data_IF_942909484134
#
_entry.id   IF_942909484134
#
_cell.length_a   1.000
_cell.length_b   1.000
_cell.length_c   1.000
_cell.angle_alpha   90.00
_cell.angle_beta   90.00
_cell.angle_gamma   90.00
#
_symmetry.space_group_name_H-M   'P 1'
#
loop_
_entity.id
_entity.type
_entity.pdbx_description
1 polymer ?
#
# COMPACT_ATOMS: atom_id res chain seq x y z
N UNK A 1 1.14 0.35 16.96
CA UNK A 1 0.82 1.28 15.78
C UNK A 1 1.35 0.34 14.69
N UNK A 2 1.24 -0.38 13.98
CA UNK A 2 1.67 -1.07 12.81
C UNK A 2 1.91 -0.53 11.24
N UNK A 3 3.02 -0.79 10.57
CA UNK A 3 2.68 -0.17 9.02
C UNK A 3 1.60 -0.74 8.64
N UNK A 4 1.16 -1.62 8.65
CA UNK A 4 -0.25 -2.30 7.95
C UNK A 4 -1.47 -0.88 8.10
N UNK A 5 -1.77 -0.75 9.94
CA UNK A 5 -2.63 -0.42 10.10
C UNK A 5 -2.18 1.60 9.17
N UNK A 6 -1.06 1.83 9.43
CA UNK A 6 -1.15 3.27 8.82
C UNK A 6 -1.22 3.28 7.08
N UNK A 7 -1.71 2.26 6.21
CA UNK A 7 -1.64 1.87 4.85
C UNK A 7 -3.47 1.55 5.06
N UNK A 8 -3.92 0.49 5.97
CA UNK A 8 -5.71 0.39 5.53
C UNK A 8 -6.04 2.13 6.01
N UNK A 9 -5.51 2.56 6.93
CA UNK A 9 -6.08 4.23 6.99
C UNK A 9 -6.13 4.95 6.05
N UNK A 10 -5.16 5.22 5.50
CA UNK A 10 -4.88 6.20 4.19
C UNK A 10 -5.79 5.37 3.11
N UNK A 11 -5.74 3.91 2.68
CA UNK A 11 -6.65 3.48 1.60
C UNK A 11 -7.51 3.79 1.76
N UNK A 12 -8.64 3.72 2.85
CA UNK A 12 -9.64 3.75 3.36
C UNK A 12 -10.31 5.50 3.36
N UNK A 13 -9.39 5.97 3.92
CA UNK A 13 -9.63 7.94 3.95
C UNK A 13 -10.18 8.16 2.68
N UNK A 14 -10.02 7.56 1.56
CA UNK A 14 -10.38 8.31 0.21
C UNK A 14 -11.99 8.53 0.25
N UNK A 15 -12.60 9.45 -0.39
CA UNK A 15 -13.55 9.76 -1.04
C UNK A 15 -14.21 8.52 -1.71
N UNK A 16 -15.54 8.19 -1.66
CA UNK A 16 -15.87 7.03 -2.41
C UNK A 16 -15.07 5.99 -2.56
N UNK A 17 -14.69 5.32 -1.24
CA UNK A 17 -13.95 4.32 -1.14
C UNK A 17 -14.94 2.80 -0.29
N UNK A 18 -15.13 1.86 -1.21
CA UNK A 18 -16.26 1.05 -0.95
C UNK A 18 -15.59 -0.43 -0.19
N UNK A 19 -14.41 -0.52 -0.28
CA UNK A 19 -13.93 -1.62 0.15
C UNK A 19 -12.42 -1.43 -0.25
N UNK A 20 -11.62 -2.13 1.32
CA UNK A 20 -10.32 -2.53 0.93
C UNK A 20 -10.01 -3.50 1.48
N UNK A 21 -9.35 -4.78 0.30
CA UNK A 21 -8.57 -5.92 0.31
C UNK A 21 -7.06 -5.75 1.03
N UNK A 22 -7.72 -6.40 1.91
CA UNK A 22 -5.72 -6.52 3.09
C UNK A 22 -5.70 -8.58 2.64
N UNK A 23 -4.15 -8.13 2.39
CA UNK A 23 -3.32 -9.47 2.48
C UNK A 23 -2.72 -9.73 3.41
N UNK A 24 -2.81 -11.29 4.41
CA UNK A 24 -2.30 -11.43 5.49
C UNK A 24 -1.69 -12.38 5.42
N UNK A 25 -0.84 -13.28 6.04
CA UNK A 25 -0.54 -14.34 6.34
C UNK A 25 -0.73 -15.16 7.61
N UNK A 26 -1.38 -14.65 8.54
CA UNK A 26 -1.41 -15.36 9.86
C UNK A 26 -2.35 -14.51 10.59
N UNK A 27 -2.67 -15.11 11.96
CA UNK A 27 -3.96 -14.66 12.16
C UNK A 27 -3.71 -13.07 13.43
N UNK A 28 -2.15 -12.73 13.55
CA UNK A 28 -1.82 -12.04 14.61
C UNK A 28 -2.21 -10.68 13.68
N UNK A 29 -2.15 -10.69 12.34
CA UNK A 29 -2.04 -9.46 11.28
C UNK A 29 -3.38 -9.44 10.86
N UNK A 30 -3.98 -10.68 10.85
CA UNK A 30 -6.15 -10.05 10.81
C UNK A 30 -6.25 -9.40 11.69
N UNK A 31 -5.87 -9.80 13.09
CA UNK A 31 -6.65 -9.19 14.13
C UNK A 31 -5.83 -7.65 14.41
N UNK A 32 -4.71 -7.36 14.20
CA UNK A 32 -4.40 -6.14 13.71
C UNK A 32 -4.96 -5.37 13.30
N UNK A 33 -4.85 -5.53 11.69
CA UNK A 33 -6.27 -5.29 10.84
C UNK A 33 -7.28 -5.06 10.97
N UNK A 34 -8.06 -5.76 11.94
CA UNK A 34 -9.47 -5.51 11.93
C UNK A 34 -9.43 -4.29 13.38
N UNK A 35 -8.19 -4.65 14.35
CA UNK A 35 -8.80 -3.36 15.69
C UNK A 35 -8.57 -2.07 14.85
N UNK A 36 -8.07 -1.66 13.64
CA UNK A 36 -7.99 -0.40 13.36
C UNK A 36 -9.26 -0.19 12.50
N UNK A 37 -9.70 -0.86 11.60
CA UNK A 37 -11.30 -0.69 11.12
C UNK A 37 -12.25 -0.74 11.62
N UNK A 38 -12.38 -1.12 12.95
CA UNK A 38 -13.48 -1.18 13.92
C UNK A 38 -14.24 -0.15 14.18
N UNK A 39 -12.98 0.62 15.02
CA UNK A 39 -12.95 2.19 14.90
C UNK A 39 -12.16 2.80 14.21
N UNK A 40 -12.46 3.22 12.76
CA UNK A 40 -11.93 3.75 11.62
C UNK A 40 -11.40 5.39 11.89
N UNK A 41 -10.60 5.76 11.80
CA UNK A 41 -9.53 7.26 11.88
C UNK A 41 -9.12 7.47 10.91
N UNK A 42 -9.46 8.16 10.01
CA UNK A 42 -8.83 8.63 8.85
C UNK A 42 -7.36 9.11 8.99
N UNK A 43 -6.14 9.19 8.53
CA UNK A 43 -5.17 9.82 8.80
C UNK A 43 -5.64 11.07 8.93
N UNK A 44 -4.65 12.02 10.08
CA UNK A 44 -4.67 13.41 10.58
C UNK A 44 -4.10 13.90 9.62
N UNK A 45 -4.15 15.68 9.55
CA UNK A 45 -3.07 16.26 8.98
C UNK A 45 -1.75 16.05 8.51
N UNK A 46 -1.20 15.61 10.15
CA UNK A 46 0.11 15.44 9.89
C UNK A 46 0.32 14.01 9.66
N UNK A 47 0.37 13.26 9.78
CA UNK A 47 0.02 11.78 9.07
C UNK A 47 0.13 12.30 7.10
N UNK A 48 -0.98 12.76 6.81
CA UNK A 48 -1.04 13.02 5.51
C UNK A 48 0.09 13.76 4.77
N UNK A 49 1.01 14.78 5.93
CA UNK A 49 2.12 15.34 5.03
C UNK A 49 2.73 14.87 5.32
N UNK A 50 3.09 14.04 6.56
CA UNK A 50 4.34 12.63 6.33
C UNK A 50 4.25 11.79 5.10
N UNK A 51 3.31 10.99 4.46
CA UNK A 51 2.45 10.58 3.82
C UNK A 51 3.34 11.34 2.05
N UNK A 52 3.14 12.32 2.20
CA UNK A 52 3.57 13.65 1.17
C UNK A 52 4.54 13.35 1.14
N UNK A 53 5.65 13.97 1.92
CA UNK A 53 7.13 14.48 2.49
C UNK A 53 7.80 13.05 1.59
N UNK A 54 7.07 12.15 2.52
CA UNK A 54 8.05 10.39 1.91
C UNK A 54 8.02 9.94 0.24
N UNK A 55 6.74 10.83 -0.06
CA UNK A 55 6.14 10.74 -1.77
C UNK A 55 7.26 11.40 -2.46
N UNK A 56 7.58 12.90 -2.00
CA UNK A 56 7.83 13.25 -2.69
C UNK A 56 9.73 12.89 -3.04
N UNK A 57 10.17 12.19 -1.57
CA UNK A 57 11.74 11.84 -1.74
C UNK A 57 11.44 10.56 -2.65
N UNK A 58 10.52 9.65 -2.86
CA UNK A 58 10.02 8.67 -3.78
C UNK A 58 10.39 8.86 -5.05
N UNK A 59 9.46 10.13 -5.61
CA UNK A 59 9.86 10.73 -6.49
C UNK A 59 10.94 11.24 -7.22
N UNK A 60 11.46 11.19 -6.05
CA UNK A 60 13.15 12.34 -6.43
C UNK A 60 14.23 11.42 -6.76
N UNK A 61 13.91 9.71 -6.90
CA UNK A 61 14.70 8.43 -6.68
C UNK A 61 14.11 8.32 -8.51
N UNK A 62 15.04 8.48 -9.46
CA UNK A 62 15.01 8.36 -10.53
C UNK A 62 14.58 6.78 -11.15
N UNK A 63 13.37 6.18 -10.42
CA UNK A 63 12.96 5.34 -10.79
C UNK A 63 12.73 4.57 -12.12
N UNK A 64 13.41 3.90 -12.86
CA UNK A 64 12.90 3.52 -14.22
C UNK A 64 11.88 2.55 -14.47
N UNK A 65 10.73 3.35 -15.10
CA UNK A 65 9.28 3.22 -15.45
C UNK A 65 9.97 1.95 -15.73
N UNK A 66 8.18 1.08 -15.92
CA UNK A 66 8.55 -0.55 -17.01
C UNK A 66 8.67 0.07 -18.52
N UNK A 67 9.85 -0.54 -19.10
CA UNK A 67 9.98 -0.42 -20.60
C UNK A 67 9.69 -1.46 -21.14
N UNK A 68 9.34 -2.48 -20.82
CA UNK A 68 8.48 -3.99 -21.69
C UNK A 68 9.73 -4.48 -22.14
N UNK A 69 10.95 -4.34 -21.09
CA UNK A 69 11.98 -5.54 -21.43
C UNK A 69 11.92 -6.83 -20.93
N UNK A 70 10.76 -7.41 -20.07
CA UNK A 70 10.18 -8.66 -19.66
C UNK A 70 11.33 -9.28 -18.49
N UNK A 71 12.28 -8.48 -18.19
CA UNK A 71 12.94 -9.56 -17.12
C UNK A 71 12.47 -9.93 -15.99
N UNK A 72 11.75 -9.20 -15.46
CA UNK A 72 10.49 -9.03 -14.64
C UNK A 72 10.13 -10.41 -15.05
N UNK A 73 9.18 -10.72 -16.07
CA UNK A 73 8.65 -12.17 -16.64
C UNK A 73 9.79 -13.57 -16.17
N UNK A 74 11.60 -13.38 -16.60
CA UNK A 74 11.93 -14.51 -16.30
C UNK A 74 12.57 -14.70 -15.12
N UNK A 75 12.14 -13.88 -14.12
CA UNK A 75 12.67 -13.91 -12.42
C UNK A 75 11.11 -13.99 -11.68
N UNK A 76 9.57 -14.44 -12.10
CA UNK A 76 8.58 -14.51 -11.57
C UNK A 76 8.42 -15.62 -11.08
N UNK A 77 8.55 -16.33 -10.53
CA UNK A 77 8.24 -17.74 -10.18
C UNK A 77 6.82 -18.33 -9.91
N UNK A 78 5.70 -17.04 -10.62
CA UNK A 78 4.29 -16.95 -10.88
C UNK A 78 4.04 -16.54 -12.08
N UNK A 79 4.97 -16.44 -13.03
CA UNK A 79 4.88 -16.36 -14.58
C UNK A 79 4.04 -15.21 -14.74
N UNK A 80 3.76 -14.02 -14.14
CA UNK A 80 2.96 -12.88 -14.28
C UNK A 80 3.02 -11.92 -15.50
N UNK A 81 2.56 -11.90 -16.46
CA UNK A 81 2.66 -11.27 -17.36
C UNK A 81 2.92 -9.78 -17.19
N UNK A 82 3.67 -9.13 -17.41
CA UNK A 82 3.85 -7.99 -17.31
C UNK A 82 4.58 -7.15 -18.45
N UNK A 83 4.24 -6.05 -19.33
CA UNK A 83 2.89 -5.02 -19.00
C UNK A 83 1.46 -5.86 -19.48
N UNK A 84 1.51 -6.59 -19.71
CA UNK A 84 0.04 -6.93 -20.49
C UNK A 84 -0.93 -7.27 -19.22
#
# INVERSE_FOLDING_TARGET
MSPANYVLRFATGFDGMMMVLSGMNDMAQMQDNLSFMKDFQPLSTKEQEAVKQVTEIFKSKNFILCIACRYCMEKCPKNIAIPD
#
